data_IF_717274070641
#
_entry.id   IF_717274070641
#
_cell.length_a   1.000
_cell.length_b   1.000
_cell.length_c   1.000
_cell.angle_alpha   90.00
_cell.angle_beta   90.00
_cell.angle_gamma   90.00
#
_symmetry.space_group_name_H-M   'P 1'
#
loop_
_entity.id
_entity.type
_entity.pdbx_description
1 polymer ?
#
# COMPACT_ATOMS: atom_id res chain seq x y z
N UNK A 1 -20.10 2.48 -11.07
CA UNK A 1 -20.95 0.49 -10.69
C UNK A 1 -21.42 0.35 -8.93
N UNK A 2 -20.34 0.30 -7.99
CA UNK A 2 -20.37 0.69 -6.61
C UNK A 2 -21.26 1.80 -6.00
N UNK A 3 -20.91 3.35 -6.83
CA UNK A 3 -22.16 4.03 -6.39
C UNK A 3 -23.01 3.95 -6.56
N UNK A 4 -23.64 3.20 -7.70
CA UNK A 4 -25.17 3.03 -8.21
C UNK A 4 -25.74 1.50 -6.71
N UNK A 5 -24.91 0.97 -6.43
CA UNK A 5 -25.60 -0.23 -5.22
C UNK A 5 -25.59 0.68 -3.98
N UNK A 6 -24.43 2.31 -3.59
CA UNK A 6 -24.86 2.78 -2.48
C UNK A 6 -25.81 3.68 -2.68
N UNK A 7 -26.16 4.24 -3.79
CA UNK A 7 -27.54 4.81 -4.09
C UNK A 7 -28.96 4.68 -3.44
N UNK A 8 -28.91 2.50 -4.02
CA UNK A 8 -30.05 2.23 -4.11
C UNK A 8 -30.18 1.66 -2.48
N UNK A 9 -29.41 1.88 -1.57
CA UNK A 9 -29.11 1.28 -0.42
C UNK A 9 -28.76 -0.26 -0.01
N UNK A 10 -27.60 -0.46 -0.88
CA UNK A 10 -27.29 -1.87 -1.14
C UNK A 10 -26.33 -1.95 -0.44
N UNK A 11 -25.99 -2.74 0.80
CA UNK A 11 -24.53 -2.22 1.59
C UNK A 11 -24.12 -3.97 1.38
N UNK A 12 -24.30 -4.75 0.64
CA UNK A 12 -23.30 -6.24 0.17
C UNK A 12 -23.44 -6.52 -1.17
N UNK A 13 -21.79 -7.00 -1.36
CA UNK A 13 -21.96 -7.35 -2.95
C UNK A 13 -21.32 -9.32 -2.95
N UNK A 14 -21.81 -9.68 -3.87
CA UNK A 14 -20.96 -11.01 -4.11
C UNK A 14 -19.46 -10.73 -4.31
N UNK A 15 -18.60 -12.03 -3.75
CA UNK A 15 -17.17 -12.28 -3.66
C UNK A 15 -16.77 -12.21 -5.58
N UNK A 16 -18.04 -12.37 -6.17
CA UNK A 16 -17.42 -12.48 -7.71
C UNK A 16 -17.79 -10.98 -8.59
N UNK A 17 -18.88 -10.34 -7.88
CA UNK A 17 -19.16 -8.85 -7.97
C UNK A 17 -18.08 -7.76 -7.76
N UNK A 18 -17.58 -8.46 -6.50
CA UNK A 18 -16.51 -7.72 -5.91
C UNK A 18 -15.27 -7.29 -6.39
N UNK A 19 -14.84 -8.43 -7.21
CA UNK A 19 -13.42 -8.55 -7.73
C UNK A 19 -13.36 -7.54 -8.99
N UNK A 20 -13.56 -7.80 -10.07
CA UNK A 20 -13.90 -6.69 -11.03
C UNK A 20 -14.28 -4.98 -10.84
N UNK A 21 -15.13 -4.76 -10.05
CA UNK A 21 -14.97 -3.71 -9.04
C UNK A 21 -13.74 -2.81 -8.85
N UNK A 22 -13.75 -3.82 -7.56
CA UNK A 22 -12.27 -3.77 -7.06
C UNK A 22 -11.07 -3.58 -7.81
N UNK A 23 -10.94 -4.21 -9.18
CA UNK A 23 -9.40 -4.13 -10.35
C UNK A 23 -9.65 -2.83 -10.92
N UNK A 24 -10.94 -2.64 -11.28
CA UNK A 24 -11.46 -1.13 -11.76
C UNK A 24 -10.87 -0.20 -11.51
N UNK A 25 -11.69 0.14 -10.01
CA UNK A 25 -11.25 0.92 -8.71
C UNK A 25 -9.83 0.61 -8.77
N UNK A 26 -9.04 -0.10 -8.64
CA UNK A 26 -7.40 0.10 -8.28
C UNK A 26 -6.32 0.42 -9.50
N UNK A 27 -7.02 0.04 -10.86
CA UNK A 27 -6.54 1.24 -11.96
C UNK A 27 -6.90 2.21 -11.47
N UNK A 28 -8.31 3.05 -11.80
CA UNK A 28 -8.08 4.60 -11.49
C UNK A 28 -7.12 4.87 -10.34
N UNK A 29 -7.18 4.38 -9.39
CA UNK A 29 -6.15 5.02 -7.97
C UNK A 29 -5.08 5.16 -8.60
N UNK A 30 -4.40 4.78 -9.04
CA UNK A 30 -2.76 4.34 -10.15
C UNK A 30 -2.39 6.07 -10.45
N UNK A 31 -2.88 7.21 -9.69
CA UNK A 31 -2.71 8.12 -10.30
C UNK A 31 -1.52 8.54 -9.49
N UNK A 32 -0.48 9.58 -10.53
CA UNK A 32 0.80 10.66 -10.53
C UNK A 32 0.79 11.04 -8.43
N UNK A 33 -0.47 11.34 -8.36
CA UNK A 33 -0.86 12.49 -7.16
C UNK A 33 -0.64 11.43 -5.69
N UNK A 34 -1.64 10.04 -5.95
CA UNK A 34 -2.01 8.74 -5.11
C UNK A 34 -0.96 8.03 -4.62
N UNK A 35 -0.15 7.77 -6.11
CA UNK A 35 1.63 7.07 -5.82
C UNK A 35 2.15 7.81 -4.91
N UNK A 36 2.53 9.40 -4.93
CA UNK A 36 3.03 10.10 -4.76
C UNK A 36 2.97 10.21 -2.81
N UNK A 37 1.55 10.24 -2.72
CA UNK A 37 1.11 10.45 -1.24
C UNK A 37 1.54 9.14 -0.31
N UNK A 38 1.14 7.82 -1.06
CA UNK A 38 1.37 6.48 -0.89
C UNK A 38 2.99 6.34 -0.02
N UNK A 39 3.82 6.96 -1.17
CA UNK A 39 5.49 6.74 -0.96
C UNK A 39 5.79 8.00 0.59
N UNK A 40 5.11 9.39 0.53
CA UNK A 40 4.84 9.79 1.34
C UNK A 40 4.50 9.75 2.65
N UNK A 41 3.32 8.66 3.02
CA UNK A 41 2.89 7.95 4.26
C UNK A 41 3.35 6.77 4.42
N UNK A 42 4.54 6.07 3.50
CA UNK A 42 5.65 5.82 4.04
C UNK A 42 6.97 5.63 4.90
N UNK A 43 6.97 6.95 4.63
CA UNK A 43 8.19 7.89 4.54
C UNK A 43 9.41 7.91 3.88
N UNK A 44 8.59 6.82 2.46
CA UNK A 44 9.63 7.21 1.25
C UNK A 44 9.41 8.26 0.34
N UNK A 45 10.53 9.56 0.63
CA UNK A 45 10.63 10.57 0.01
C UNK A 45 10.53 10.09 -1.68
N UNK A 46 10.18 10.03 -2.45
CA UNK A 46 10.28 9.53 -4.07
C UNK A 46 10.57 11.24 -4.92
N UNK A 47 12.06 11.30 -4.07
CA UNK A 47 12.35 12.53 -5.21
C UNK A 47 14.41 12.24 -5.45
N UNK A 48 14.41 10.72 -5.05
CA UNK A 48 15.83 9.39 -5.66
C UNK A 48 14.96 8.40 -5.50
N UNK A 49 14.94 7.76 -6.65
CA UNK A 49 14.40 6.43 -6.80
C UNK A 49 15.47 5.61 -5.81
N UNK A 50 16.74 6.03 -6.03
CA UNK A 50 18.14 5.21 -5.64
C UNK A 50 17.95 5.10 -3.97
N UNK A 51 17.06 5.81 -3.36
CA UNK A 51 16.86 6.28 -2.02
C UNK A 51 16.12 5.31 -1.48
N UNK A 52 14.89 5.47 -2.69
CA UNK A 52 13.86 4.40 -2.71
C UNK A 52 13.83 2.85 -2.48
N UNK A 53 15.17 2.38 -3.40
CA UNK A 53 15.63 1.51 -3.22
C UNK A 53 16.68 0.56 -2.13
N UNK A 54 17.34 1.34 -2.30
CA UNK A 54 18.30 0.98 -0.79
C UNK A 54 17.58 1.01 0.71
N UNK A 55 16.09 1.84 0.77
CA UNK A 55 14.76 1.41 1.59
C UNK A 55 14.19 -0.03 1.62
N UNK A 56 14.44 -0.42 0.67
CA UNK A 56 13.65 -2.09 0.16
C UNK A 56 14.54 -3.07 0.87
N UNK A 57 16.08 -2.51 0.48
CA UNK A 57 16.75 -3.93 0.51
C UNK A 57 17.30 -3.59 2.13
N UNK A 58 16.05 -3.49 3.14
CA UNK A 58 16.39 -3.35 4.77
C UNK A 58 17.17 -4.92 5.19
N UNK A 59 18.45 -4.90 4.87
CA UNK A 59 18.95 -6.09 5.91
C UNK A 59 18.50 -5.97 7.24
N UNK A 60 17.33 -7.18 8.06
CA UNK A 60 17.58 -7.14 9.02
C UNK A 60 18.67 -7.27 10.07
N UNK A 61 19.51 -6.35 10.72
CA UNK A 61 20.79 -6.86 11.83
C UNK A 61 20.38 -6.79 13.17
N UNK A 62 19.92 -7.72 13.78
CA UNK A 62 19.92 -7.94 15.05
C UNK A 62 21.40 -8.21 16.00
N UNK A 63 21.34 -6.79 16.39
CA UNK A 63 22.69 -7.02 17.81
C UNK A 63 22.86 -8.22 18.55
N UNK A 64 24.44 -8.90 18.61
CA UNK A 64 24.63 -9.81 18.65
C UNK A 64 24.27 -9.28 20.27
N UNK A 65 23.90 -10.70 21.03
CA UNK A 65 23.35 -10.43 22.14
C UNK A 65 24.60 -9.92 23.28
N UNK A 66 24.45 -9.31 24.20
CA UNK A 66 25.34 -8.93 25.07
C UNK A 66 25.99 -10.06 26.25
N UNK A 67 27.16 -10.54 26.30
CA UNK A 67 27.19 -11.58 26.74
C UNK A 67 26.95 -11.55 28.87
N UNK A 68 26.15 -12.85 29.47
CA UNK A 68 25.66 -12.59 30.93
C UNK A 68 27.03 -12.87 31.21
N UNK A 69 27.70 -12.04 32.11
CA UNK A 69 28.29 -12.28 33.13
C UNK A 69 28.13 -13.27 34.28
N UNK A 70 28.53 -14.32 34.63
CA UNK A 70 28.19 -15.26 35.22
C UNK A 70 28.68 -15.24 36.74
#
# INVERSE_FOLDING_TARGET
EIEQLIRRSITHISKTEFFPAFYAAFQLTMTKSNIKGGFRGARLAPFNSEVVISKLDMQLWTPTPVEEVA
#
